data_IF_747776519685
#
_entry.id   IF_747776519685
#
_cell.length_a   1.000
_cell.length_b   1.000
_cell.length_c   1.000
_cell.angle_alpha   90.00
_cell.angle_beta   90.00
_cell.angle_gamma   90.00
#
_symmetry.space_group_name_H-M   'P 1'
#
loop_
_entity.id
_entity.type
_entity.pdbx_description
1 polymer ?
#
# COMPACT_ATOMS: atom_id res chain seq x y z
N UNK A 1 9.20 50.82 8.17
CA UNK A 1 7.87 50.78 8.20
C UNK A 1 7.77 50.11 7.36
N UNK A 2 7.57 48.46 7.33
CA UNK A 2 6.09 47.54 7.48
C UNK A 2 5.65 47.46 5.72
N UNK A 3 5.45 46.29 5.43
CA UNK A 3 5.04 44.94 5.94
C UNK A 3 4.35 44.16 4.71
N UNK A 4 5.90 42.38 4.66
CA UNK A 4 5.01 41.54 4.71
C UNK A 4 3.31 41.52 3.95
N UNK A 5 3.17 40.59 3.33
CA UNK A 5 2.61 39.49 3.72
C UNK A 5 2.02 38.79 2.35
N UNK A 6 2.32 37.53 1.93
CA UNK A 6 1.61 36.11 1.19
C UNK A 6 1.23 36.10 -0.03
N UNK A 7 0.99 35.58 -1.29
CA UNK A 7 -0.10 34.62 -1.41
C UNK A 7 0.29 34.49 -2.77
N UNK A 8 0.93 32.71 -3.20
CA UNK A 8 0.52 31.79 -2.22
C UNK A 8 1.35 30.30 -2.75
N UNK A 9 1.99 29.87 -2.56
CA UNK A 9 2.45 28.66 -3.02
C UNK A 9 1.04 27.45 -2.90
N UNK A 10 1.12 27.27 -4.20
CA UNK A 10 0.08 25.78 -4.42
C UNK A 10 0.51 25.05 -5.73
N UNK A 11 1.19 24.39 -5.01
CA UNK A 11 1.24 23.12 -6.09
C UNK A 11 2.80 22.71 -6.17
N UNK A 12 3.31 22.66 -5.55
CA UNK A 12 4.29 21.61 -5.46
C UNK A 12 4.09 19.83 -4.70
N UNK A 13 3.74 19.23 -6.23
CA UNK A 13 3.38 17.91 -6.17
C UNK A 13 4.51 17.52 -5.40
N UNK A 14 4.08 16.54 -4.17
CA UNK A 14 5.38 15.63 -3.61
C UNK A 14 5.38 14.33 -4.56
N UNK A 15 5.96 14.72 -5.71
CA UNK A 15 7.24 13.79 -6.17
C UNK A 15 8.31 13.51 -5.22
N UNK A 16 8.17 13.06 -3.95
CA UNK A 16 8.86 12.38 -3.17
C UNK A 16 9.49 11.52 -3.81
N UNK A 17 10.37 11.73 -4.94
CA UNK A 17 11.39 10.67 -5.91
C UNK A 17 11.94 10.31 -4.63
N UNK A 18 11.46 8.95 -3.85
CA UNK A 18 12.38 7.87 -2.93
C UNK A 18 13.86 7.34 -3.80
N UNK A 19 14.87 8.75 -3.40
CA UNK A 19 15.97 8.50 -3.54
C UNK A 19 16.29 6.64 -3.90
N UNK A 20 17.51 7.04 -4.84
CA UNK A 20 17.95 5.14 -4.27
C UNK A 20 18.56 4.90 -3.27
N UNK A 21 17.96 5.37 -2.00
CA UNK A 21 18.27 4.48 -1.01
C UNK A 21 17.38 3.13 -0.20
N UNK A 22 17.93 2.65 0.54
CA UNK A 22 17.65 0.92 0.66
C UNK A 22 15.90 0.98 0.94
N UNK A 23 15.29 0.31 0.07
CA UNK A 23 14.51 0.18 -0.08
C UNK A 23 13.89 -1.08 -0.14
N UNK A 24 12.67 -1.34 1.07
CA UNK A 24 12.45 -2.48 1.66
C UNK A 24 11.13 -2.90 0.77
N UNK A 25 10.70 -3.71 -0.40
CA UNK A 25 9.29 -4.13 -0.48
C UNK A 25 8.79 -5.27 -0.23
N UNK A 26 7.47 -5.12 0.37
CA UNK A 26 6.42 -6.25 1.14
C UNK A 26 5.34 -6.08 0.28
N UNK A 27 4.99 -7.14 -0.69
CA UNK A 27 4.04 -7.84 -1.36
C UNK A 27 2.80 -8.81 -0.45
N UNK A 28 2.30 -7.95 -0.10
CA UNK A 28 0.43 -8.96 0.82
C UNK A 28 -0.05 -9.81 -0.88
N UNK A 29 -0.13 -10.97 -0.63
CA UNK A 29 -0.74 -11.77 -1.45
C UNK A 29 -2.00 -11.71 -0.53
N UNK A 30 -3.28 -10.76 -0.15
CA UNK A 30 -4.32 -11.12 0.60
C UNK A 30 -5.13 -12.44 0.23
N UNK A 31 -5.22 -12.80 -1.32
CA UNK A 31 -5.86 -13.87 -1.46
C UNK A 31 -5.79 -14.30 -2.65
N UNK A 32 -5.48 -15.63 -2.61
CA UNK A 32 -5.89 -16.78 -3.84
C UNK A 32 -6.74 -16.86 -4.74
N UNK A 33 -8.00 -16.03 -4.35
CA UNK A 33 -9.66 -15.94 -5.50
C UNK A 33 -9.16 -14.83 -6.06
N UNK A 34 -9.55 -15.12 -7.35
CA UNK A 34 -9.91 -14.18 -8.51
C UNK A 34 -11.34 -13.81 -8.91
N UNK A 35 -11.89 -12.98 -8.92
CA UNK A 35 -13.10 -12.97 -9.65
C UNK A 35 -13.37 -13.13 -11.54
N UNK A 36 -11.60 -13.21 -11.83
CA UNK A 36 -11.71 -13.85 -13.32
C UNK A 36 -10.57 -15.12 -13.35
N UNK A 37 -10.78 -15.55 -15.15
CA UNK A 37 -10.07 -16.30 -14.41
C UNK A 37 -8.86 -16.56 -15.96
N UNK A 38 -8.02 -15.71 -15.53
CA UNK A 38 -7.48 -15.10 -17.32
C UNK A 38 -6.24 -16.54 -17.32
N UNK A 39 -6.32 -16.36 -18.48
CA UNK A 39 -5.58 -17.73 -19.51
C UNK A 39 -4.22 -17.65 -18.94
N UNK A 40 -3.37 -16.27 -18.89
CA UNK A 40 -2.07 -16.67 -19.11
C UNK A 40 -1.72 -16.32 -17.47
N UNK A 41 -2.86 -16.55 -16.08
CA UNK A 41 -2.20 -16.53 -14.75
C UNK A 41 -1.56 -17.66 -14.31
N UNK A 42 -0.18 -17.23 -14.06
CA UNK A 42 0.34 -17.49 -13.61
C UNK A 42 0.82 -18.56 -12.22
N UNK A 43 -0.52 -17.73 -11.37
CA UNK A 43 -1.05 -18.81 -10.49
C UNK A 43 -2.04 -20.13 -10.25
N UNK A 44 -2.00 -19.80 -11.85
CA UNK A 44 -3.19 -21.31 -12.54
C UNK A 44 -4.30 -21.35 -11.61
N UNK A 45 -4.85 -22.26 -11.02
CA UNK A 45 -6.22 -22.49 -10.36
C UNK A 45 -6.20 -21.57 -9.03
N UNK A 46 -7.52 -21.16 -9.38
CA UNK A 46 -8.14 -20.15 -7.80
C UNK A 46 -8.45 -20.88 -7.38
N UNK A 47 -7.89 -20.28 -5.56
CA UNK A 47 -8.09 -21.17 -5.02
C UNK A 47 -9.06 -19.76 -3.35
N UNK A 48 -10.11 -20.19 -2.77
CA UNK A 48 -10.57 -19.13 -1.70
C UNK A 48 -9.63 -19.56 -0.49
N UNK A 49 -8.11 -19.24 -0.91
CA UNK A 49 -7.03 -18.83 0.34
C UNK A 49 -7.02 -17.63 0.73
N UNK A 50 -7.24 -17.26 1.93
CA UNK A 50 -7.28 -16.01 2.57
C UNK A 50 -5.84 -15.54 3.48
N UNK A 51 -5.44 -14.76 3.20
CA UNK A 51 -4.52 -13.78 4.27
C UNK A 51 -4.95 -13.88 5.54
N UNK A 52 -4.52 -14.40 7.05
CA UNK A 52 -5.03 -13.90 8.18
C UNK A 52 -4.73 -12.64 8.96
N UNK A 53 -5.64 -11.73 9.03
CA UNK A 53 -5.62 -10.62 9.67
C UNK A 53 -4.35 -10.43 10.61
N UNK A 54 -4.16 -11.12 11.23
CA UNK A 54 -3.31 -10.87 12.72
C UNK A 54 -2.01 -11.36 11.61
N UNK A 55 -1.79 -11.90 10.59
CA UNK A 55 -0.45 -12.49 10.03
C UNK A 55 0.25 -11.00 9.43
N UNK A 56 -0.94 -10.27 8.44
CA UNK A 56 -0.77 -9.23 7.43
C UNK A 56 -0.50 -8.01 8.56
N UNK A 57 -1.05 -8.10 9.94
CA UNK A 57 -0.40 -7.06 10.82
C UNK A 57 0.62 -7.10 11.51
N UNK A 58 1.12 -8.71 11.73
CA UNK A 58 2.33 -8.68 12.30
C UNK A 58 4.02 -8.48 11.08
N UNK A 59 3.22 -8.91 10.14
CA UNK A 59 4.22 -8.89 9.16
C UNK A 59 4.29 -7.41 8.34
N UNK A 60 3.16 -6.42 8.39
CA UNK A 60 3.80 -5.22 8.67
C UNK A 60 4.18 -4.38 9.37
N UNK A 61 4.23 -4.70 10.64
CA UNK A 61 4.90 -3.88 11.64
C UNK A 61 6.39 -4.60 11.61
N UNK A 62 7.01 -5.82 11.05
CA UNK A 62 8.26 -6.45 11.32
C UNK A 62 8.65 -5.41 10.11
N UNK A 63 7.97 -5.03 8.86
CA UNK A 63 8.57 -4.50 7.71
C UNK A 63 9.08 -3.24 7.77
N UNK A 64 8.35 -2.44 8.69
CA UNK A 64 8.61 -1.19 9.31
C UNK A 64 9.88 -0.93 10.24
N UNK A 65 10.16 -2.31 10.76
CA UNK A 65 10.94 -2.19 11.87
C UNK A 65 12.25 -2.21 11.31
N UNK A 66 11.94 -3.64 10.10
CA UNK A 66 13.59 -4.35 9.31
C UNK A 66 13.67 -2.34 8.62
N UNK A 67 12.68 -1.90 7.60
CA UNK A 67 13.24 -0.43 7.19
C UNK A 67 13.84 0.27 7.83
N UNK A 68 13.35 0.44 9.67
CA UNK A 68 14.00 1.63 9.98
C UNK A 68 15.26 1.38 10.83
N UNK A 69 15.53 0.65 10.54
CA UNK A 69 16.81 -0.14 11.04
C UNK A 69 17.84 0.23 9.79
N UNK A 70 17.35 0.63 8.74
CA UNK A 70 18.33 0.95 7.63
C UNK A 70 18.05 1.84 7.14
N UNK A 71 17.29 2.74 7.92
CA UNK A 71 16.79 4.30 7.70
C UNK A 71 16.21 4.32 5.99
N UNK A 72 15.29 2.68 5.72
CA UNK A 72 15.17 2.94 4.49
C UNK A 72 13.89 3.89 3.97
N UNK A 73 12.98 3.11 2.57
CA UNK A 73 11.88 3.40 2.68
C UNK A 73 11.45 2.56 2.35
N UNK A 74 9.51 2.15 2.83
CA UNK A 74 9.07 0.57 2.92
C UNK A 74 8.09 1.53 1.48
N UNK A 75 7.88 -0.14 0.58
CA UNK A 75 6.54 -0.36 -0.50
C UNK A 75 5.89 -1.07 -0.25
N UNK A 76 4.87 -1.23 0.64
CA UNK A 76 3.90 -1.84 0.62
C UNK A 76 2.64 -2.18 -0.19
N UNK A 77 3.16 -3.40 -1.22
CA UNK A 77 1.86 -3.57 -2.42
C UNK A 77 0.83 -4.72 -1.89
N UNK A 78 -0.58 -4.28 -2.19
CA UNK A 78 -1.05 -5.31 -2.00
C UNK A 78 -1.40 -6.08 -3.25
N UNK A 79 -1.05 -7.43 -3.71
CA UNK A 79 -1.48 -8.36 -4.67
C UNK A 79 -2.07 -9.59 -4.13
N UNK A 80 -2.60 -10.05 -5.23
CA UNK A 80 -3.40 -11.73 -4.65
C UNK A 80 -3.70 -11.99 -6.08
N UNK A 81 -5.20 -12.96 -6.57
CA UNK A 81 -5.72 -13.45 -7.90
C UNK A 81 -6.75 -12.06 -7.79
N UNK A 82 -7.34 -11.60 -7.15
CA UNK A 82 -7.79 -9.82 -7.06
C UNK A 82 -7.54 -9.51 -5.51
N UNK A 83 -7.01 -8.93 -4.83
CA UNK A 83 -6.99 -7.88 -3.74
C UNK A 83 -8.37 -7.72 -3.10
N UNK A 84 -8.55 -6.93 -4.00
CA UNK A 84 -10.59 -6.35 -4.19
C UNK A 84 -11.45 -6.74 -3.62
N UNK A 85 -11.11 -7.81 -3.96
CA UNK A 85 -12.23 -9.17 -3.02
C UNK A 85 -12.03 -9.13 -1.37
N UNK A 86 -10.45 -8.54 -0.85
CA UNK A 86 -10.59 -8.29 0.61
C UNK A 86 -10.04 -6.72 0.93
N UNK A 87 -11.08 -6.19 0.46
CA UNK A 87 -11.33 -4.42 0.84
C UNK A 87 -10.80 -4.28 1.88
N UNK A 88 -12.03 -4.99 2.80
CA UNK A 88 -11.84 -4.62 4.16
C UNK A 88 -10.52 -4.70 4.84
N UNK A 89 -9.96 -5.85 4.71
CA UNK A 89 -8.46 -5.69 5.39
C UNK A 89 -7.36 -5.06 4.46
N UNK A 90 -7.45 -5.19 3.17
CA UNK A 90 -6.68 -3.88 2.42
C UNK A 90 -6.77 -2.70 2.78
N UNK A 91 -7.72 -1.66 3.37
CA UNK A 91 -8.05 -0.59 3.82
C UNK A 91 -7.55 -0.78 4.99
N UNK A 92 -7.66 -1.42 5.91
CA UNK A 92 -7.50 -1.49 7.28
C UNK A 92 -6.17 -1.62 7.37
N UNK A 93 -4.93 -2.46 6.90
CA UNK A 93 -3.57 -2.29 6.62
C UNK A 93 -3.39 -0.95 5.89
N UNK A 94 -3.96 -0.71 5.00
CA UNK A 94 -3.35 1.21 4.20
C UNK A 94 -3.72 1.93 5.37
N UNK A 95 -4.36 2.08 5.77
CA UNK A 95 -4.83 3.06 6.87
C UNK A 95 -3.80 2.77 7.99
N UNK A 96 -3.31 1.58 8.76
CA UNK A 96 -2.30 1.29 9.97
C UNK A 96 -0.48 1.64 9.44
N UNK A 97 -0.28 1.50 7.88
CA UNK A 97 0.38 1.79 7.26
C UNK A 97 0.66 3.11 7.69
N UNK A 98 -0.28 3.96 6.77
CA UNK A 98 -0.31 5.47 6.83
C UNK A 98 0.09 5.77 7.89
N UNK A 99 -0.15 5.79 9.34
CA UNK A 99 -0.45 6.08 10.87
C UNK A 99 0.79 5.54 11.05
N UNK A 100 1.42 4.18 10.78
CA UNK A 100 2.75 4.10 11.25
C UNK A 100 4.01 4.87 10.47
N UNK A 101 3.93 5.30 9.02
CA UNK A 101 4.78 6.12 8.66
C UNK A 101 4.86 7.22 9.06
N UNK A 102 3.62 7.92 9.23
CA UNK A 102 3.50 9.23 9.91
C UNK A 102 3.86 9.54 11.41
N UNK A 103 4.14 8.29 12.59
CA UNK A 103 4.60 7.81 13.54
C UNK A 103 5.89 7.82 13.31
N UNK A 104 6.51 7.02 12.44
CA UNK A 104 7.88 6.82 12.63
C UNK A 104 9.16 7.64 11.87
N UNK A 105 8.42 8.42 10.98
CA UNK A 105 9.25 8.89 9.58
C UNK A 105 9.19 8.15 8.82
N UNK A 106 9.26 6.78 8.54
CA UNK A 106 9.92 6.25 7.47
C UNK A 106 8.48 6.64 6.45
N UNK A 107 9.46 6.57 5.29
CA UNK A 107 8.49 6.90 3.88
C UNK A 107 8.20 5.16 3.47
N UNK A 108 6.86 6.09 2.74
CA UNK A 108 5.51 5.16 2.72
C UNK A 108 5.40 5.24 1.42
N UNK A 109 5.61 4.11 0.40
CA UNK A 109 5.04 4.40 -0.86
C UNK A 109 4.10 3.05 -0.61
N UNK A 110 2.45 3.43 -0.99
CA UNK A 110 1.47 2.41 -1.19
C UNK A 110 0.57 2.10 -2.69
N UNK A 111 0.88 0.92 -2.65
CA UNK A 111 0.88 0.21 -4.33
C UNK A 111 -0.28 -0.61 -4.50
N UNK A 112 -1.78 -0.83 -5.22
CA UNK A 112 -2.64 -2.12 -5.55
C UNK A 112 -2.29 -2.77 -7.00
N UNK A 113 -2.34 -3.67 -6.93
CA UNK A 113 -2.68 -4.52 -8.61
C UNK A 113 -3.60 -4.79 -8.62
N UNK A 114 -4.52 -4.63 -8.85
CA UNK A 114 -5.63 -5.06 -9.50
C UNK A 114 -6.05 -5.21 -11.03
N UNK A 115 -7.35 -6.45 -10.68
CA UNK A 115 -7.63 -6.14 -12.56
C UNK A 115 -9.16 -5.06 -13.08
N UNK A 116 -8.98 -4.60 -12.17
CA UNK A 116 -9.65 -3.02 -11.96
C UNK A 116 -11.54 -3.44 -12.15
N UNK A 117 -11.81 -4.58 -11.94
CA UNK A 117 -13.06 -4.90 -12.17
C UNK A 117 -14.19 -4.60 -11.41
N UNK A 118 -13.00 -3.98 -10.19
CA UNK A 118 -14.49 -4.10 -8.77
C UNK A 118 -13.64 -2.36 -7.76
N UNK A 119 -13.30 -1.88 -9.12
CA UNK A 119 -13.14 -0.31 -8.63
C UNK A 119 -14.27 0.17 -8.62
N UNK A 120 -14.67 1.23 -7.42
CA UNK A 120 -15.66 2.03 -7.70
C UNK A 120 -15.07 3.36 -7.14
N UNK A 121 -16.57 4.77 -7.13
CA UNK A 121 -16.11 5.86 -6.80
C UNK A 121 -15.83 5.79 -5.24
N UNK A 122 -16.35 4.94 -4.56
CA UNK A 122 -16.36 4.92 -3.03
C UNK A 122 -14.89 4.61 -2.35
N UNK A 123 -14.33 3.28 -3.29
CA UNK A 123 -13.24 2.15 -2.63
C UNK A 123 -12.67 3.33 -3.49
N UNK A 124 -12.49 4.38 -4.27
CA UNK A 124 -11.19 4.58 -4.86
C UNK A 124 -11.19 6.02 -3.81
N UNK A 125 -11.89 6.61 -3.44
CA UNK A 125 -11.94 7.73 -2.04
C UNK A 125 -11.35 7.30 -0.80
N UNK A 126 -10.98 5.75 -0.83
CA UNK A 126 -10.97 5.46 0.42
C UNK A 126 -9.70 4.89 0.39
N UNK A 127 -8.84 5.11 -0.88
CA UNK A 127 -7.53 4.51 -0.99
C UNK A 127 -6.41 5.62 -0.65
#
# INVERSE_FOLDING_TARGET
MSGLTQLGRRGARAKAQLADGQRLELALVLTHACNLACSYCYTGEKKRVRMPPALAERVLELAFDATLRVDGHLQLSFFGGEPLLEDGLLLALAERARARSHASGCPLLLQVTTNGTLLDTELVGRL
#
